data_IF_290837664743
#
_entry.id   IF_290837664743
#
_cell.length_a   1.000
_cell.length_b   1.000
_cell.length_c   1.000
_cell.angle_alpha   90.00
_cell.angle_beta   90.00
_cell.angle_gamma   90.00
#
_symmetry.space_group_name_H-M   'P 1'
#
loop_
_entity.id
_entity.type
_entity.pdbx_description
1 polymer ?
#
# COMPACT_ATOMS: atom_id res chain seq x y z
N UNK A 1 15.87 55.15 -1.21
CA UNK A 1 15.60 53.32 -1.59
C UNK A 1 17.38 53.05 -1.52
N UNK A 2 16.94 52.36 -0.19
CA UNK A 2 18.97 52.06 0.70
C UNK A 2 18.65 50.66 1.32
N UNK A 3 18.89 49.75 0.07
CA UNK A 3 19.21 48.15 0.64
C UNK A 3 19.69 47.77 1.91
N UNK A 4 19.45 47.52 2.52
CA UNK A 4 20.09 46.83 4.12
C UNK A 4 20.52 45.49 3.67
N UNK A 5 21.58 45.75 3.64
CA UNK A 5 22.91 43.94 3.75
C UNK A 5 22.09 43.45 4.73
N UNK A 6 21.52 42.35 4.82
CA UNK A 6 21.61 41.65 6.01
C UNK A 6 23.25 40.67 6.14
N UNK A 7 23.57 40.91 7.00
CA UNK A 7 24.74 40.08 7.36
C UNK A 7 24.45 39.41 8.00
N UNK A 8 24.03 37.82 7.40
CA UNK A 8 23.90 36.42 7.96
C UNK A 8 25.45 36.53 9.20
N UNK A 9 25.34 36.43 10.55
CA UNK A 9 26.03 36.12 11.53
C UNK A 9 26.08 34.41 11.80
N UNK A 10 27.54 33.88 11.09
CA UNK A 10 27.31 32.72 11.39
C UNK A 10 28.06 32.21 12.79
N UNK A 11 27.36 31.80 14.02
CA UNK A 11 27.80 31.37 14.90
C UNK A 11 28.85 30.48 14.62
N UNK A 12 30.03 30.65 14.98
CA UNK A 12 31.57 29.47 14.94
C UNK A 12 31.40 29.45 16.27
N UNK A 13 31.10 27.71 16.72
CA UNK A 13 31.30 27.17 18.17
C UNK A 13 32.44 26.81 18.18
N UNK A 14 33.72 27.72 18.61
CA UNK A 14 34.90 27.27 18.87
C UNK A 14 34.93 26.21 19.84
N UNK A 15 35.53 25.37 20.17
CA UNK A 15 36.06 24.57 21.17
C UNK A 15 37.39 24.75 21.60
N UNK A 16 37.34 25.16 23.15
CA UNK A 16 38.11 25.70 23.78
C UNK A 16 39.07 24.81 24.31
N UNK A 17 40.47 24.30 24.39
CA UNK A 17 41.15 23.67 25.33
C UNK A 17 41.23 24.24 26.30
N UNK A 18 41.62 23.83 27.73
CA UNK A 18 41.92 23.31 28.93
C UNK A 18 43.41 23.56 28.70
N UNK A 19 44.44 24.69 29.34
CA UNK A 19 45.91 24.53 29.34
C UNK A 19 46.51 25.04 28.17
N UNK A 20 46.80 26.27 28.24
CA UNK A 20 47.89 26.82 27.28
C UNK A 20 47.58 26.47 25.87
N UNK A 21 47.20 26.22 24.86
CA UNK A 21 46.92 26.02 23.88
C UNK A 21 46.37 26.44 22.93
N UNK A 22 46.75 27.28 21.58
CA UNK A 22 46.29 28.09 20.90
C UNK A 22 44.53 27.22 19.85
N UNK A 23 44.23 28.51 19.61
CA UNK A 23 42.74 28.47 19.50
C UNK A 23 42.29 27.28 17.95
N UNK A 24 41.90 26.39 18.18
CA UNK A 24 41.78 26.10 17.05
C UNK A 24 40.08 26.21 15.94
N UNK A 25 40.64 27.00 15.31
CA UNK A 25 39.82 27.19 13.88
C UNK A 25 39.39 26.39 13.03
N UNK A 26 38.25 26.37 12.96
CA UNK A 26 37.34 25.55 12.29
C UNK A 26 37.49 25.46 10.64
N UNK A 27 37.74 24.62 10.16
CA UNK A 27 38.09 23.92 9.17
C UNK A 27 37.21 24.97 8.06
N UNK A 28 35.87 25.43 7.99
CA UNK A 28 35.22 26.63 7.00
C UNK A 28 36.26 28.30 7.39
N UNK A 29 37.10 28.03 7.53
CA UNK A 29 37.96 29.27 7.24
C UNK A 29 39.33 28.98 6.75
N UNK A 30 39.22 27.63 6.30
CA UNK A 30 40.22 26.65 5.70
C UNK A 30 40.47 27.68 3.51
N UNK A 31 39.35 27.52 3.55
CA UNK A 31 39.51 28.51 2.09
C UNK A 31 39.98 29.54 1.65
N UNK A 32 39.74 30.57 2.97
CA UNK A 32 40.03 31.95 2.55
C UNK A 32 41.75 32.53 3.34
N UNK A 33 42.51 31.97 3.68
CA UNK A 33 43.49 32.14 4.81
C UNK A 33 44.76 30.82 4.23
N UNK A 34 46.10 31.18 3.30
CA UNK A 34 47.38 29.90 3.34
C UNK A 34 48.05 31.23 4.58
N UNK A 35 47.87 31.58 5.68
CA UNK A 35 48.73 32.27 6.64
C UNK A 35 49.10 31.27 7.12
N UNK A 36 50.75 31.39 7.61
CA UNK A 36 51.70 31.37 8.36
C UNK A 36 51.32 32.05 9.23
N UNK A 37 51.68 31.28 10.57
CA UNK A 37 51.67 32.73 11.79
C UNK A 37 52.42 33.24 11.68
N UNK A 38 52.92 34.22 13.06
CA UNK A 38 54.00 35.31 13.24
C UNK A 38 54.94 34.76 13.38
N UNK A 39 55.44 33.55 13.87
CA UNK A 39 56.30 32.65 14.17
C UNK A 39 56.89 31.41 12.98
N UNK A 40 56.29 31.42 11.95
CA UNK A 40 56.48 30.57 10.96
C UNK A 40 55.88 29.65 10.79
N UNK A 41 55.29 28.92 11.79
CA UNK A 41 54.68 27.68 11.77
C UNK A 41 53.39 27.47 10.84
N UNK A 42 52.56 26.15 10.60
CA UNK A 42 51.92 26.08 9.51
C UNK A 42 51.18 25.44 10.84
N UNK A 43 49.76 26.32 10.25
CA UNK A 43 48.75 25.84 11.63
C UNK A 43 48.07 24.69 11.45
N UNK A 44 48.62 23.97 13.05
CA UNK A 44 47.64 22.28 13.25
C UNK A 44 46.47 21.80 13.18
N UNK A 45 45.75 21.54 12.39
CA UNK A 45 44.27 21.55 12.86
C UNK A 45 43.95 19.79 13.23
N UNK A 46 43.21 20.21 14.09
CA UNK A 46 42.74 18.98 15.13
C UNK A 46 42.06 17.82 13.97
N UNK A 47 42.91 16.62 13.85
CA UNK A 47 42.37 15.61 12.95
C UNK A 47 41.09 15.04 12.87
N UNK A 48 40.27 15.13 14.30
CA UNK A 48 39.35 14.75 15.04
C UNK A 48 38.14 14.94 14.44
N UNK A 49 38.08 16.01 13.49
CA UNK A 49 36.81 16.92 12.79
C UNK A 49 36.78 16.19 11.62
N UNK A 50 35.20 15.52 11.60
CA UNK A 50 35.12 15.27 10.14
C UNK A 50 34.61 16.70 9.29
N UNK A 51 35.29 16.85 8.12
CA UNK A 51 35.46 17.82 7.57
C UNK A 51 33.88 18.40 6.88
N UNK A 52 33.20 19.93 6.80
CA UNK A 52 32.10 20.24 6.28
C UNK A 52 31.31 19.02 5.09
N UNK A 53 32.57 18.63 4.06
CA UNK A 53 32.29 17.93 3.08
C UNK A 53 31.88 16.17 3.70
N UNK A 54 32.95 15.75 4.40
CA UNK A 54 31.97 14.19 4.99
C UNK A 54 30.83 14.65 6.37
N UNK A 55 30.95 15.56 6.73
CA UNK A 55 29.34 15.79 7.23
C UNK A 55 28.38 16.08 6.50
N UNK A 56 28.56 16.85 5.15
CA UNK A 56 27.50 16.99 3.96
C UNK A 56 27.16 15.17 3.83
N UNK A 57 28.51 14.65 3.46
CA UNK A 57 28.39 12.85 3.04
C UNK A 57 27.67 11.92 3.94
N UNK A 58 27.91 12.11 5.36
CA UNK A 58 27.52 11.39 6.61
C UNK A 58 26.17 11.46 6.37
N UNK A 59 25.64 13.20 6.09
CA UNK A 59 23.93 13.67 6.30
C UNK A 59 22.82 13.70 4.77
N UNK A 60 23.71 13.22 3.74
CA UNK A 60 23.45 12.69 2.54
C UNK A 60 23.67 11.36 1.96
N UNK A 61 24.38 10.25 2.98
CA UNK A 61 23.72 9.04 3.14
C UNK A 61 22.77 8.75 3.80
N UNK A 62 21.06 9.57 3.63
CA UNK A 62 20.03 8.90 3.70
C UNK A 62 20.37 7.49 3.96
N UNK A 63 20.08 7.04 5.37
CA UNK A 63 19.84 5.54 4.76
C UNK A 63 18.25 5.47 4.52
N UNK A 64 18.60 5.03 3.05
CA UNK A 64 17.50 4.97 2.20
C UNK A 64 16.74 3.36 3.21
N UNK A 65 15.38 3.65 3.29
CA UNK A 65 14.91 2.39 3.86
C UNK A 65 14.87 1.26 2.52
N UNK A 66 15.31 0.22 2.70
CA UNK A 66 15.29 -0.21 1.26
C UNK A 66 14.11 -0.49 0.45
N UNK A 67 12.84 -0.61 1.45
CA UNK A 67 11.46 -0.95 1.23
C UNK A 67 10.70 0.39 1.68
N UNK A 68 9.49 0.55 0.90
CA UNK A 68 8.79 1.45 1.36
C UNK A 68 7.63 1.07 2.52
N UNK A 69 7.22 2.07 3.60
CA UNK A 69 5.86 1.78 4.69
C UNK A 69 4.77 1.89 3.81
N UNK A 70 4.71 0.72 2.46
CA UNK A 70 3.21 0.59 1.38
C UNK A 70 2.44 0.00 2.92
N UNK A 71 1.14 0.06 2.71
CA UNK A 71 -0.25 -0.59 3.18
C UNK A 71 0.05 -1.54 3.03
N UNK A 72 0.86 -2.45 2.02
CA UNK A 72 0.53 -3.88 1.23
C UNK A 72 1.47 -4.79 2.41
N UNK A 73 2.67 -3.91 2.38
CA UNK A 73 4.19 -4.40 3.15
C UNK A 73 3.85 -4.34 4.80
N UNK A 74 3.37 -3.60 5.20
CA UNK A 74 2.41 -3.48 6.39
C UNK A 74 1.75 -4.78 6.69
N UNK A 75 0.55 -4.69 5.71
CA UNK A 75 -0.22 -6.03 5.68
C UNK A 75 0.52 -7.20 5.87
N UNK A 76 1.76 -7.14 5.12
CA UNK A 76 2.47 -8.46 4.94
C UNK A 76 3.20 -8.54 6.23
N UNK A 77 3.81 -7.42 6.92
CA UNK A 77 4.28 -7.24 8.05
C UNK A 77 3.67 -8.32 9.30
N UNK A 78 1.90 -7.81 9.09
CA UNK A 78 1.27 -7.76 10.18
C UNK A 78 0.94 -9.54 10.22
N UNK A 79 0.57 -9.87 8.98
CA UNK A 79 0.58 -11.24 8.86
C UNK A 79 1.21 -12.23 9.11
N UNK A 80 3.10 -11.96 8.69
CA UNK A 80 4.17 -12.97 9.36
C UNK A 80 3.93 -12.75 10.55
N UNK A 81 3.69 -11.86 10.93
CA UNK A 81 3.59 -11.58 12.68
C UNK A 81 2.38 -12.05 13.28
N UNK A 82 0.78 -12.48 12.82
CA UNK A 82 0.27 -13.23 13.11
C UNK A 82 0.48 -14.59 13.35
N UNK A 83 1.09 -15.01 12.13
CA UNK A 83 1.65 -16.38 11.96
C UNK A 83 2.48 -16.57 12.69
N UNK A 84 3.61 -15.38 13.38
CA UNK A 84 4.60 -16.22 14.49
C UNK A 84 5.74 -16.63 14.14
N UNK A 85 5.66 -17.17 12.58
CA UNK A 85 6.47 -17.23 11.56
C UNK A 85 6.97 -16.94 10.37
N UNK A 86 8.39 -17.11 9.44
CA UNK A 86 8.11 -16.16 8.30
C UNK A 86 8.01 -17.05 7.22
N UNK A 87 7.46 -18.91 7.71
CA UNK A 87 7.72 -20.02 7.05
C UNK A 87 6.13 -19.91 6.58
N UNK A 88 5.30 -18.97 6.87
CA UNK A 88 4.03 -18.55 6.07
C UNK A 88 4.26 -17.96 4.42
N UNK A 89 5.63 -17.73 4.18
CA UNK A 89 5.91 -17.23 2.90
C UNK A 89 6.58 -18.44 2.32
N UNK A 90 6.51 -19.39 2.98
CA UNK A 90 7.18 -21.04 2.00
C UNK A 90 6.54 -21.02 0.44
N UNK A 91 5.07 -21.09 0.22
CA UNK A 91 4.79 -21.23 -0.88
C UNK A 91 4.89 -19.90 -2.22
N UNK A 92 5.41 -18.69 -1.58
CA UNK A 92 5.71 -17.60 -2.07
C UNK A 92 7.06 -16.93 -2.30
N UNK A 93 7.61 -17.56 -1.50
CA UNK A 93 9.37 -17.19 -1.10
C UNK A 93 10.09 -17.24 -2.39
N UNK A 94 10.09 -18.40 -3.41
CA UNK A 94 10.80 -18.36 -4.21
C UNK A 94 10.23 -18.14 -5.80
N UNK A 95 9.49 -17.97 -5.85
CA UNK A 95 8.10 -17.23 -6.92
C UNK A 95 7.68 -15.47 -7.19
N UNK A 96 8.81 -14.82 -7.95
CA UNK A 96 7.99 -13.75 -7.86
C UNK A 96 6.51 -13.68 -8.44
N UNK A 97 6.08 -14.57 -9.39
CA UNK A 97 4.48 -14.65 -9.73
C UNK A 97 3.86 -14.64 -8.52
N UNK A 98 3.94 -16.01 -7.71
CA UNK A 98 3.21 -16.14 -6.42
C UNK A 98 3.37 -14.99 -5.75
N UNK A 99 4.00 -14.42 -5.31
CA UNK A 99 4.38 -13.39 -4.00
C UNK A 99 3.89 -12.04 -5.06
N UNK A 100 3.56 -11.79 -6.09
CA UNK A 100 2.91 -10.54 -6.67
C UNK A 100 1.45 -10.97 -6.69
N UNK A 101 1.29 -12.58 -7.10
CA UNK A 101 -0.55 -12.82 -7.04
C UNK A 101 -0.76 -12.37 -5.58
N UNK A 102 -0.27 -13.08 -4.88
CA UNK A 102 -0.41 -13.04 -2.56
C UNK A 102 -0.49 -11.60 -2.70
N UNK A 103 0.66 -10.54 -3.40
CA UNK A 103 0.62 -9.26 -2.31
C UNK A 103 -0.99 -8.17 -3.62
N UNK A 104 -1.13 -8.82 -4.79
CA UNK A 104 -1.81 -8.03 -5.59
C UNK A 104 -3.58 -8.55 -4.83
N UNK A 105 -3.65 -9.45 -3.80
CA UNK A 105 -4.96 -9.89 -3.76
C UNK A 105 -5.24 -8.57 -2.35
N UNK A 106 -4.31 -8.15 -1.38
CA UNK A 106 -4.42 -7.20 -0.77
C UNK A 106 -4.83 -5.84 -1.26
N UNK A 107 -3.71 -5.34 -1.97
CA UNK A 107 -3.79 -4.28 -3.08
C UNK A 107 -5.18 -4.11 -3.63
N UNK A 108 -5.88 -4.89 -3.97
CA UNK A 108 -7.72 -5.27 -4.72
C UNK A 108 -8.09 -4.68 -3.72
N UNK A 109 -7.64 -5.31 -2.18
CA UNK A 109 -8.74 -5.21 -1.42
C UNK A 109 -8.70 -3.45 -0.69
N UNK A 110 -7.51 -2.77 -0.65
CA UNK A 110 -7.32 -1.17 -0.53
C UNK A 110 -7.88 -0.77 -1.45
N UNK A 111 -7.63 -1.17 -2.84
CA UNK A 111 -8.28 -0.58 -4.12
C UNK A 111 -10.24 -0.22 -3.90
N UNK A 112 -10.55 -1.29 -3.53
CA UNK A 112 -12.03 -1.73 -3.32
C UNK A 112 -12.51 -0.76 -2.28
N UNK A 113 -11.79 -0.49 -1.10
CA UNK A 113 -12.23 -0.06 0.04
C UNK A 113 -12.05 1.50 0.08
N UNK A 114 -11.37 2.11 -0.94
CA UNK A 114 -10.69 3.40 -1.70
C UNK A 114 -12.20 3.59 -2.59
N UNK A 115 -12.57 2.79 -3.26
CA UNK A 115 -13.91 2.86 -4.54
C UNK A 115 -15.31 2.97 -3.74
N UNK A 116 -15.23 2.46 -2.48
CA UNK A 116 -16.76 2.30 -1.81
C UNK A 116 -16.99 3.40 -1.12
N UNK A 117 -15.81 4.28 -0.90
CA UNK A 117 -15.18 5.21 0.27
C UNK A 117 -15.82 4.90 1.79
N UNK A 118 -15.81 3.25 1.97
CA UNK A 118 -16.17 3.42 3.36
C UNK A 118 -14.56 2.71 3.95
N UNK A 119 -14.02 3.06 5.20
CA UNK A 119 -13.00 2.51 5.37
C UNK A 119 -13.21 1.17 5.40
N UNK A 120 -12.70 -0.09 5.45
CA UNK A 120 -13.01 -1.13 6.14
C UNK A 120 -14.32 -2.17 5.62
N UNK A 121 -14.93 -1.52 4.38
CA UNK A 121 -16.15 -2.18 3.94
C UNK A 121 -15.89 -3.54 2.99
N UNK A 122 -14.53 -3.50 2.89
CA UNK A 122 -13.40 -5.08 2.04
C UNK A 122 -12.82 -5.24 3.22
N UNK A 123 -12.65 -6.81 2.99
CA UNK A 123 -11.14 -7.09 3.76
C UNK A 123 -10.54 -8.12 2.78
N UNK A 124 -9.26 -8.40 3.03
CA UNK A 124 -8.82 -9.74 2.81
C UNK A 124 -9.18 -11.07 3.06
N UNK A 125 -10.28 -12.02 2.61
CA UNK A 125 -10.67 -12.76 3.42
C UNK A 125 -9.94 -14.16 3.12
N UNK A 126 -10.05 -14.98 3.90
CA UNK A 126 -9.48 -16.57 3.97
C UNK A 126 -10.85 -17.70 3.11
N UNK A 127 -10.51 -18.76 2.27
CA UNK A 127 -10.86 -19.63 2.02
C UNK A 127 -10.27 -20.49 2.71
N UNK A 128 -10.82 -21.63 3.10
CA UNK A 128 -10.43 -22.76 4.09
C UNK A 128 -8.88 -23.43 3.07
N UNK A 129 -7.42 -23.13 4.08
CA UNK A 129 -7.01 -24.21 3.13
C UNK A 129 -6.77 -25.59 3.69
N UNK A 130 -6.72 -26.65 2.81
CA UNK A 130 -6.58 -28.21 3.18
C UNK A 130 -5.80 -28.57 4.20
N UNK A 131 -4.45 -27.32 4.64
CA UNK A 131 -3.97 -27.64 6.00
C UNK A 131 -3.51 -26.69 6.57
N UNK A 132 -3.77 -26.33 7.83
CA UNK A 132 -3.59 -25.02 8.24
C UNK A 132 -2.42 -24.34 8.16
N UNK A 133 -1.43 -23.83 7.73
CA UNK A 133 -0.30 -23.15 7.08
C UNK A 133 -0.67 -22.38 6.01
N UNK A 134 -1.32 -23.10 4.94
CA UNK A 134 -1.64 -22.01 3.66
C UNK A 134 -2.83 -20.87 3.59
N UNK A 135 -2.19 -20.21 4.89
CA UNK A 135 -3.21 -19.07 4.67
C UNK A 135 -3.17 -17.83 3.51
N UNK A 136 -1.67 -17.70 3.52
CA UNK A 136 -1.39 -16.46 2.77
C UNK A 136 -0.79 -16.54 1.09
N UNK A 137 -1.31 -17.93 0.95
CA UNK A 137 -0.98 -18.04 -0.45
C UNK A 137 -2.56 -17.13 -1.31
N UNK A 138 -2.19 -16.92 -2.41
CA UNK A 138 -3.16 -16.01 -3.17
C UNK A 138 -4.22 -16.88 -3.91
N UNK A 139 -4.06 -18.25 -3.33
CA UNK A 139 -5.43 -19.10 -4.12
C UNK A 139 -6.45 -19.11 -2.50
N UNK A 140 -5.92 -18.98 -1.65
CA UNK A 140 -6.58 -18.97 -0.48
C UNK A 140 -6.95 -17.83 0.17
N UNK A 141 -6.91 -16.84 -0.57
CA UNK A 141 -7.06 -15.58 -0.15
C UNK A 141 -8.00 -14.82 -1.29
N UNK A 142 -8.98 -13.91 -0.68
CA UNK A 142 -9.91 -13.45 -2.10
C UNK A 142 -9.75 -11.73 -1.15
N UNK A 143 -10.66 -10.93 -2.13
CA UNK A 143 -11.30 -9.34 -1.64
C UNK A 143 -12.97 -10.13 -1.40
N UNK A 144 -12.89 -9.43 -0.16
CA UNK A 144 -14.39 -9.89 0.06
C UNK A 144 -15.27 -9.00 1.26
N UNK A 145 -16.61 -9.17 1.33
CA UNK A 145 -17.30 -8.13 2.58
C UNK A 145 -16.53 -8.52 3.46
N UNK A 146 -16.23 -7.30 4.77
CA UNK A 146 -15.55 -7.20 6.01
C UNK A 146 -16.83 -7.92 7.25
N UNK A 147 -18.37 -7.69 7.06
CA UNK A 147 -18.67 -8.04 8.03
C UNK A 147 -19.25 -9.38 7.55
N UNK A 148 -19.37 -10.12 6.61
CA UNK A 148 -19.87 -11.30 6.16
C UNK A 148 -18.54 -12.23 6.49
N UNK A 149 -17.24 -12.03 6.43
CA UNK A 149 -15.62 -12.44 7.11
C UNK A 149 -15.92 -12.34 8.48
N UNK A 150 -16.68 -11.91 9.05
CA UNK A 150 -16.78 -11.64 10.56
C UNK A 150 -17.52 -12.26 10.87
N UNK A 151 -18.86 -12.63 10.31
CA UNK A 151 -19.61 -14.09 9.96
C UNK A 151 -19.59 -14.96 10.07
N UNK A 152 -18.60 -15.24 9.12
CA UNK A 152 -18.31 -16.41 8.69
C UNK A 152 -17.38 -17.44 10.14
N UNK A 153 -17.90 -18.21 10.14
CA UNK A 153 -17.64 -19.55 10.96
C UNK A 153 -16.12 -20.00 11.19
N UNK A 154 -16.23 -21.35 11.47
CA UNK A 154 -14.80 -22.45 11.25
C UNK A 154 -14.90 -22.84 9.95
N UNK A 155 -13.43 -22.74 9.13
CA UNK A 155 -13.11 -22.92 8.04
C UNK A 155 -13.93 -23.99 7.27
N UNK A 156 -15.03 -24.47 6.07
CA UNK A 156 -15.39 -25.34 5.50
C UNK A 156 -14.64 -26.16 4.82
N UNK A 157 -14.90 -27.55 5.30
CA UNK A 157 -14.15 -28.66 5.08
C UNK A 157 -13.61 -29.22 3.46
N UNK A 158 -13.94 -28.44 2.52
CA UNK A 158 -13.81 -28.49 1.15
C UNK A 158 -11.78 -28.89 0.89
N UNK A 159 -11.63 -29.87 0.26
CA UNK A 159 -10.34 -29.73 -0.31
C UNK A 159 -9.75 -28.63 -0.79
N UNK A 160 -10.22 -27.33 -0.96
CA UNK A 160 -9.69 -26.07 -1.70
C UNK A 160 -8.58 -25.50 -1.33
N UNK A 161 -7.43 -25.77 -1.74
CA UNK A 161 -6.27 -24.65 -1.48
C UNK A 161 -4.93 -25.28 -1.57
N UNK A 162 -4.02 -24.38 -1.54
CA UNK A 162 -3.21 -24.96 -1.44
C UNK A 162 -2.40 -24.92 0.01
N UNK A 163 -2.24 -26.05 0.86
CA UNK A 163 -1.79 -26.60 2.11
C UNK A 163 -0.07 -25.93 2.15
N UNK A 164 0.34 -25.62 3.58
CA UNK A 164 1.47 -25.50 4.17
C UNK A 164 1.16 -26.28 5.23
N UNK A 165 1.96 -27.70 5.70
CA UNK A 165 2.21 -28.62 6.90
C UNK A 165 2.47 -27.70 7.83
N UNK A 166 1.70 -27.71 9.44
CA UNK A 166 2.30 -27.28 10.16
C UNK A 166 3.59 -26.83 10.70
N UNK A 167 4.25 -28.75 10.73
CA UNK A 167 5.51 -28.86 10.74
C UNK A 167 6.30 -27.84 9.52
N UNK A 168 6.47 -27.72 8.76
CA UNK A 168 7.19 -27.02 7.54
C UNK A 168 7.03 -25.76 8.45
N UNK A 169 5.83 -24.87 8.59
CA UNK A 169 5.51 -23.50 9.11
C UNK A 169 6.68 -23.35 10.60
N UNK A 170 6.85 -24.25 11.40
CA UNK A 170 7.61 -24.21 12.33
C UNK A 170 8.87 -24.19 12.05
N UNK A 171 9.43 -24.73 11.41
CA UNK A 171 10.76 -25.12 10.95
C UNK A 171 11.36 -24.02 10.75
N UNK A 172 10.68 -22.59 9.81
CA UNK A 172 11.17 -21.53 9.46
C UNK A 172 11.60 -20.49 10.84
N UNK A 173 12.12 -19.55 10.84
CA UNK A 173 12.83 -18.64 11.67
C UNK A 173 11.10 -18.02 12.03
N UNK A 174 11.28 -17.70 13.67
CA UNK A 174 10.29 -16.45 14.54
C UNK A 174 10.27 -15.54 14.10
N UNK A 175 9.29 -15.17 13.54
CA UNK A 175 8.58 -13.54 13.28
C UNK A 175 7.77 -12.97 15.04
N UNK A 176 8.90 -12.30 15.71
CA UNK A 176 8.06 -12.48 16.73
C UNK A 176 7.45 -10.86 16.98
N UNK A 177 6.60 -10.83 18.01
CA UNK A 177 5.48 -9.23 18.54
C UNK A 177 6.32 -8.32 18.36
N UNK A 178 7.66 -8.22 19.18
CA UNK A 178 8.67 -6.91 19.59
C UNK A 178 9.14 -6.40 18.47
N UNK A 179 9.24 -7.10 17.18
CA UNK A 179 10.17 -6.44 16.21
C UNK A 179 9.32 -5.55 15.50
N UNK A 180 9.71 -4.48 15.44
CA UNK A 180 9.13 -3.04 14.51
C UNK A 180 9.81 -3.54 12.96
N UNK A 181 8.57 -2.70 12.27
CA UNK A 181 8.44 -2.61 11.31
C UNK A 181 9.35 -2.89 10.13
N UNK A 182 10.11 -1.80 10.61
CA UNK A 182 11.60 -2.32 9.54
C UNK A 182 12.81 -2.94 9.72
N UNK A 183 12.74 -3.55 10.97
CA UNK A 183 13.49 -4.77 11.50
C UNK A 183 12.98 -6.29 10.85
N UNK A 184 11.53 -5.67 10.95
CA UNK A 184 10.94 -7.19 10.11
C UNK A 184 10.53 -7.50 8.73
N UNK A 185 10.57 -5.99 8.26
CA UNK A 185 10.57 -5.99 6.33
C UNK A 185 11.89 -6.30 6.18
N UNK A 186 12.81 -6.28 6.87
CA UNK A 186 14.10 -7.10 6.42
C UNK A 186 14.21 -8.15 6.86
N UNK A 187 14.01 -8.88 7.85
CA UNK A 187 13.95 -10.46 7.86
C UNK A 187 13.17 -10.94 7.27
N UNK A 188 11.89 -10.18 6.10
CA UNK A 188 11.13 -10.59 5.26
C UNK A 188 12.07 -10.89 3.53
N UNK A 189 12.94 -9.46 4.06
CA UNK A 189 13.57 -9.31 2.19
C UNK A 189 14.26 -10.24 2.49
N UNK A 190 15.24 -10.52 3.79
CA UNK A 190 16.41 -11.58 3.86
C UNK A 190 15.82 -13.25 3.44
N UNK A 191 14.75 -13.39 4.11
CA UNK A 191 14.13 -14.01 3.64
C UNK A 191 13.85 -14.75 2.20
N UNK A 192 12.91 -13.86 1.71
CA UNK A 192 12.26 -14.06 0.25
C UNK A 192 13.21 -13.61 -0.84
N UNK A 193 14.37 -13.04 -0.54
CA UNK A 193 15.29 -12.58 -0.99
C UNK A 193 15.61 -11.16 -1.41
N UNK A 194 16.52 -10.30 -1.05
CA UNK A 194 16.42 -8.94 -1.19
C UNK A 194 15.91 -7.97 -2.31
N UNK A 195 16.25 -8.80 -3.75
CA UNK A 195 16.76 -8.39 -4.90
C UNK A 195 15.35 -8.55 -5.71
N UNK A 196 14.23 -9.82 -4.77
CA UNK A 196 13.13 -10.37 -5.05
C UNK A 196 12.15 -9.40 -4.67
N UNK A 197 12.14 -8.91 -3.70
CA UNK A 197 11.31 -8.25 -3.09
C UNK A 197 11.61 -6.79 -3.53
N UNK A 198 12.40 -6.68 -4.09
CA UNK A 198 12.52 -4.92 -4.91
C UNK A 198 11.69 -5.17 -6.27
N UNK A 199 11.88 -6.08 -6.87
CA UNK A 199 10.90 -6.48 -8.21
C UNK A 199 9.51 -6.50 -8.08
N UNK A 200 9.30 -7.23 -6.81
CA UNK A 200 7.78 -7.56 -6.85
C UNK A 200 7.34 -6.09 -6.41
N UNK A 201 8.23 -5.49 -5.60
CA UNK A 201 7.50 -3.97 -4.83
C UNK A 201 7.62 -2.83 -6.31
N UNK A 202 8.81 -2.91 -7.58
CA UNK A 202 8.74 -2.31 -8.26
C UNK A 202 6.98 -2.68 -9.24
N UNK A 203 6.80 -4.13 -9.66
CA UNK A 203 5.94 -4.51 -10.27
C UNK A 203 4.57 -4.17 -9.77
N UNK A 204 4.31 -3.92 -8.35
CA UNK A 204 3.02 -3.99 -7.85
C UNK A 204 3.18 -1.91 -7.95
N UNK A 205 4.10 -1.77 -7.94
CA UNK A 205 3.99 -0.03 -8.26
C UNK A 205 3.59 0.59 -6.84
N UNK A 206 4.30 -0.08 -5.76
CA UNK A 206 3.69 -0.19 -4.10
C UNK A 206 4.82 1.45 -3.64
N UNK A 207 4.23 2.37 -3.53
CA UNK A 207 4.46 3.73 -2.85
C UNK A 207 4.29 3.35 -1.32
N UNK A 208 4.59 4.65 -0.73
CA UNK A 208 5.14 4.94 0.70
C UNK A 208 3.16 5.32 0.65
N UNK A 209 2.89 5.03 1.78
CA UNK A 209 1.95 5.61 2.38
C UNK A 209 1.88 6.68 2.76
N UNK A 210 0.81 7.69 2.27
CA UNK A 210 0.34 9.07 2.38
C UNK A 210 0.88 9.31 4.23
N UNK A 211 0.29 8.35 4.61
CA UNK A 211 0.70 8.61 6.10
C UNK A 211 2.04 8.62 6.54
N UNK A 212 2.66 8.01 6.58
CA UNK A 212 4.65 8.37 6.47
C UNK A 212 4.77 8.97 5.79
N UNK A 213 4.54 9.72 4.63
CA UNK A 213 4.93 10.65 3.83
C UNK A 213 4.58 11.40 4.07
N UNK A 214 3.21 11.85 4.80
CA UNK A 214 3.05 13.71 5.30
C UNK A 214 4.03 13.39 7.07
N UNK A 215 4.01 11.98 7.57
CA UNK A 215 4.41 12.05 8.87
C UNK A 215 6.31 12.51 8.82
N UNK A 216 6.96 11.84 7.56
CA UNK A 216 8.25 12.96 7.50
C UNK A 216 8.05 14.06 7.15
N UNK A 217 7.22 14.17 6.68
CA UNK A 217 6.93 15.82 6.17
C UNK A 217 6.89 16.51 7.22
N UNK A 218 5.72 16.33 7.75
CA UNK A 218 5.68 16.94 9.47
C UNK A 218 7.03 17.21 10.38
N UNK A 219 7.51 16.09 10.56
CA UNK A 219 8.75 15.92 11.26
C UNK A 219 9.92 17.06 10.80
N UNK A 220 10.13 17.00 9.74
CA UNK A 220 10.80 17.77 8.61
C UNK A 220 10.52 19.38 9.11
N UNK A 221 9.62 19.65 9.29
CA UNK A 221 8.69 21.54 9.59
C UNK A 221 8.74 21.89 10.91
N UNK A 222 8.30 21.10 11.89
CA UNK A 222 8.10 21.40 12.80
C UNK A 222 9.64 21.52 14.01
N UNK A 223 9.56 22.54 14.42
CA UNK A 223 10.64 23.24 15.08
C UNK A 223 10.96 22.64 16.75
N UNK A 224 11.92 21.88 16.53
CA UNK A 224 12.29 21.60 18.09
C UNK A 224 12.60 22.03 18.89
N UNK A 225 12.56 23.53 18.51
CA UNK A 225 13.23 24.54 19.82
C UNK A 225 11.78 25.38 20.66
N UNK A 226 10.79 25.17 19.88
CA UNK A 226 9.23 25.77 20.17
C UNK A 226 8.58 24.66 21.00
N UNK A 227 8.18 25.47 22.03
CA UNK A 227 7.46 24.16 23.13
C UNK A 227 6.05 23.27 22.56
N UNK A 228 5.48 24.36 22.10
CA UNK A 228 4.39 23.42 21.48
C UNK A 228 4.37 22.89 20.35
N UNK A 229 4.99 23.19 19.18
CA UNK A 229 5.80 22.35 18.13
C UNK A 229 6.75 20.90 18.42
N UNK A 230 7.37 21.25 19.83
CA UNK A 230 8.04 19.78 20.08
C UNK A 230 6.99 19.11 21.05
N UNK A 231 5.60 19.48 21.68
CA UNK A 231 4.93 18.54 21.79
C UNK A 231 4.11 17.37 20.64
N UNK A 232 3.80 18.98 19.89
CA UNK A 232 3.06 18.03 18.43
C UNK A 232 4.17 17.17 17.75
N UNK A 233 5.54 17.35 17.79
CA UNK A 233 6.16 16.49 17.04
C UNK A 233 6.14 15.02 17.78
N UNK A 234 6.56 15.28 19.17
CA UNK A 234 6.40 13.61 19.79
C UNK A 234 5.39 12.83 19.37
N UNK A 235 3.59 14.03 19.60
CA UNK A 235 2.61 12.87 18.85
C UNK A 235 2.50 12.49 17.33
N UNK A 236 3.56 13.01 16.50
CA UNK A 236 3.84 12.36 15.08
C UNK A 236 4.72 11.46 15.52
N UNK A 237 5.64 11.85 16.22
CA UNK A 237 6.69 10.38 16.68
C UNK A 237 6.21 9.23 17.05
N UNK A 238 5.52 9.36 18.01
CA UNK A 238 4.48 8.40 18.62
C UNK A 238 3.54 7.76 17.27
N UNK A 239 3.02 8.22 16.73
CA UNK A 239 1.97 7.67 15.70
C UNK A 239 0.71 7.76 16.31
N UNK A 240 0.64 8.59 17.66
CA UNK A 240 -0.94 8.93 18.24
C UNK A 240 -2.34 9.97 17.31
N UNK A 241 -1.07 10.80 16.51
CA UNK A 241 -2.28 11.45 15.32
C UNK A 241 -2.54 10.51 14.23
N UNK A 242 -3.66 10.94 13.35
CA UNK A 242 -4.76 10.48 12.97
C UNK A 242 -4.28 11.05 11.36
N UNK A 243 -4.16 9.85 10.27
CA UNK A 243 -3.83 10.62 9.33
C UNK A 243 -4.66 11.60 8.52
N UNK A 244 -5.71 12.32 8.91
CA UNK A 244 -6.71 13.30 8.71
C UNK A 244 -6.10 14.88 9.03
N UNK A 245 -5.59 14.54 10.61
CA UNK A 245 -4.67 15.48 11.27
C UNK A 245 -3.50 15.67 10.93
N UNK A 246 -2.90 14.41 10.39
CA UNK A 246 -1.54 14.82 10.06
C UNK A 246 -1.11 15.82 8.21
N UNK A 247 -2.75 15.21 7.94
CA UNK A 247 -2.81 15.67 6.70
C UNK A 247 -2.88 17.12 6.79
N UNK A 248 -3.72 17.52 7.56
CA UNK A 248 -4.17 18.88 7.90
C UNK A 248 -3.08 19.86 8.76
N UNK A 249 -2.34 19.11 9.02
CA UNK A 249 -0.79 19.87 10.07
C UNK A 249 0.21 20.17 9.09
N UNK A 250 0.25 19.12 7.42
CA UNK A 250 1.66 19.41 6.84
C UNK A 250 0.65 20.30 5.96
N UNK A 251 -0.13 20.59 5.87
CA UNK A 251 -1.01 21.76 4.80
C UNK A 251 -0.92 22.87 5.60
N UNK A 252 -1.06 22.92 6.94
CA UNK A 252 -1.33 23.94 7.60
C UNK A 252 0.55 24.80 7.97
N UNK A 253 1.16 23.92 7.80
CA UNK A 253 2.76 23.77 8.16
C UNK A 253 3.70 24.59 6.48
N UNK A 254 2.61 24.28 5.19
CA UNK A 254 3.05 24.56 3.87
C UNK A 254 2.20 25.56 3.64
N UNK A 255 1.35 26.14 3.67
CA UNK A 255 0.43 27.13 3.30
C UNK A 255 -0.71 26.49 2.22
N UNK A 256 -0.58 25.36 2.15
CA UNK A 256 -0.96 24.66 0.76
C UNK A 256 -2.52 23.93 0.82
N UNK A 257 -3.62 24.81 1.00
CA UNK A 257 -4.57 24.53 0.93
C UNK A 257 -5.35 23.22 0.02
N UNK A 258 -4.64 22.56 -1.08
CA UNK A 258 -5.25 21.74 -1.85
C UNK A 258 -5.90 20.67 -1.31
N UNK A 259 -7.49 21.14 -1.66
CA UNK A 259 -8.29 19.81 -0.94
C UNK A 259 -9.07 18.97 -1.88
N UNK A 260 -8.05 18.29 -2.78
CA UNK A 260 -8.89 17.84 -4.08
C UNK A 260 -8.85 16.14 -2.58
N UNK A 261 -10.32 16.07 -2.78
CA UNK A 261 -10.83 14.63 -2.67
C UNK A 261 -11.34 13.83 -3.92
N UNK A 262 -10.33 13.04 -4.58
CA UNK A 262 -11.12 12.18 -5.40
C UNK A 262 -12.43 11.91 -4.84
N UNK A 263 -13.51 12.31 -6.00
CA UNK A 263 -14.47 11.14 -6.09
C UNK A 263 -14.70 9.93 -6.59
N UNK A 264 -14.05 9.06 -5.85
CA UNK A 264 -13.93 7.65 -6.16
C UNK A 264 -15.59 6.85 -6.36
N UNK A 265 -15.77 6.15 -7.60
CA UNK A 265 -16.75 5.68 -7.98
C UNK A 265 -17.16 3.87 -7.05
N UNK A 266 -18.17 4.20 -5.98
CA UNK A 266 -18.39 3.05 -5.22
C UNK A 266 -18.04 2.02 -6.22
N UNK A 267 -17.03 1.05 -5.65
CA UNK A 267 -17.01 0.03 -6.04
C UNK A 267 -18.18 -1.13 -5.48
N UNK A 268 -19.00 -1.78 -6.66
CA UNK A 268 -20.37 -2.28 -6.18
C UNK A 268 -19.70 -3.41 -5.68
N UNK A 269 -20.42 -4.11 -5.07
CA UNK A 269 -19.90 -5.19 -4.26
C UNK A 269 -19.69 -6.79 -5.20
N UNK A 270 -20.77 -6.48 -5.86
CA UNK A 270 -21.53 -7.73 -6.65
C UNK A 270 -19.66 -7.86 -7.95
N UNK A 271 -19.18 -6.39 -8.01
CA UNK A 271 -18.43 -6.47 -9.00
C UNK A 271 -17.01 -7.36 -8.56
N UNK A 272 -16.91 -7.05 -6.98
CA UNK A 272 -16.00 -7.49 -6.37
C UNK A 272 -15.71 -8.81 -6.21
N UNK A 273 -16.88 -9.50 -5.97
CA UNK A 273 -16.88 -10.52 -6.07
C UNK A 273 -17.22 -11.69 -7.09
N UNK A 274 -17.55 -11.05 -7.96
CA UNK A 274 -17.83 -11.98 -9.38
C UNK A 274 -16.28 -12.04 -9.89
N UNK A 275 -15.69 -11.06 -10.47
CA UNK A 275 -14.02 -10.59 -10.27
C UNK A 275 -13.39 -11.75 -9.44
N UNK A 276 -13.44 -11.85 -8.31
CA UNK A 276 -12.70 -12.95 -7.41
C UNK A 276 -12.85 -14.42 -7.56
N UNK A 277 -14.67 -14.86 -8.06
CA UNK A 277 -15.27 -15.90 -8.30
C UNK A 277 -14.40 -16.06 -10.09
N UNK A 278 -14.17 -15.30 -11.26
CA UNK A 278 -13.46 -15.77 -12.15
C UNK A 278 -11.60 -15.98 -11.66
N UNK A 279 -11.43 -15.33 -10.57
CA UNK A 279 -9.79 -15.48 -10.68
C UNK A 279 -9.49 -16.72 -9.65
N UNK A 280 -10.62 -17.17 -8.84
CA UNK A 280 -10.55 -18.49 -8.32
C UNK A 280 -10.86 -19.63 -8.73
N UNK A 281 -11.70 -19.42 -9.42
CA UNK A 281 -12.01 -20.73 -10.67
C UNK A 281 -10.86 -21.14 -11.76
N UNK A 282 -9.47 -20.07 -11.75
CA UNK A 282 -8.73 -20.64 -12.31
C UNK A 282 -7.94 -21.38 -11.99
N UNK A 283 -8.43 -22.11 -10.46
CA UNK A 283 -7.26 -22.88 -9.84
C UNK A 283 -8.79 -23.68 -9.05
N UNK A 284 -10.05 -23.86 -9.23
CA UNK A 284 -11.23 -24.37 -8.43
C UNK A 284 -11.84 -24.81 -9.71
N UNK A 285 -12.32 -26.00 -10.28
CA UNK A 285 -13.03 -25.80 -11.32
C UNK A 285 -14.33 -26.23 -10.78
N UNK A 286 -14.82 -26.59 -9.41
CA UNK A 286 -16.28 -26.12 -8.49
C UNK A 286 -16.39 -24.53 -8.92
N UNK A 287 -15.84 -24.17 -9.32
CA UNK A 287 -16.34 -22.99 -9.47
C UNK A 287 -15.93 -21.83 -11.29
N UNK A 288 -15.70 -22.97 -11.93
CA UNK A 288 -15.64 -22.57 -13.65
C UNK A 288 -17.34 -22.09 -14.29
N UNK A 289 -18.17 -23.01 -14.18
CA UNK A 289 -19.64 -22.66 -14.16
C UNK A 289 -20.34 -21.59 -14.10
N UNK A 290 -19.80 -21.45 -12.82
CA UNK A 290 -20.65 -19.92 -12.03
C UNK A 290 -19.62 -19.21 -12.45
N UNK A 291 -17.97 -18.74 -12.56
CA UNK A 291 -17.41 -17.60 -12.98
C UNK A 291 -18.17 -17.76 -14.72
N UNK A 292 -18.00 -18.51 -15.05
CA UNK A 292 -18.57 -18.36 -16.61
C UNK A 292 -20.32 -17.41 -16.80
N UNK A 293 -21.03 -17.75 -16.10
CA UNK A 293 -22.25 -17.22 -16.15
C UNK A 293 -22.48 -15.87 -15.29
N UNK A 294 -21.58 -15.70 -14.29
CA UNK A 294 -21.83 -14.97 -13.60
C UNK A 294 -20.63 -13.55 -14.05
N UNK A 295 -19.39 -13.47 -14.78
CA UNK A 295 -18.73 -13.13 -15.71
C UNK A 295 -19.92 -12.07 -16.55
N UNK A 296 -20.72 -12.83 -17.09
CA UNK A 296 -21.68 -12.10 -17.98
C UNK A 296 -22.54 -11.38 -16.53
N UNK A 297 -22.67 -11.15 -16.42
CA UNK A 297 -23.43 -10.04 -15.71
C UNK A 297 -22.87 -8.79 -15.31
N UNK A 298 -21.24 -8.41 -15.84
CA UNK A 298 -20.55 -7.44 -15.11
C UNK A 298 -19.82 -7.40 -16.66
N UNK A 299 -20.04 -7.00 -17.49
CA UNK A 299 -19.61 -6.96 -19.51
C UNK A 299 -19.90 -5.98 -19.26
N UNK A 300 -18.82 -5.35 -20.70
CA UNK A 300 -19.08 -3.81 -21.35
C UNK A 300 -18.93 -4.67 -22.80
N UNK A 301 -19.67 -3.86 -23.89
CA UNK A 301 -19.57 -5.05 -25.24
C UNK A 301 -19.56 -3.59 -26.05
N UNK A 302 -17.94 -3.27 -26.59
CA UNK A 302 -18.16 -2.06 -27.38
C UNK A 302 -18.71 -2.53 -28.00
N UNK A 303 -19.26 -3.40 -29.50
CA UNK A 303 -19.90 -3.17 -30.19
C UNK A 303 -21.56 -3.32 -30.58
N UNK A 304 -21.95 -3.06 -28.84
CA UNK A 304 -23.76 -3.08 -29.19
C UNK A 304 -24.07 -1.66 -28.45
N UNK A 305 -23.38 -0.53 -29.07
CA UNK A 305 -24.04 0.91 -28.47
C UNK A 305 -23.31 1.59 -27.07
N UNK A 306 -21.99 1.43 -26.79
CA UNK A 306 -21.66 1.35 -25.80
C UNK A 306 -22.44 0.73 -24.69
N UNK A 307 -23.33 -0.66 -24.37
CA UNK A 307 -23.69 -1.25 -23.46
C UNK A 307 -23.15 -1.84 -22.23
N UNK A 308 -23.35 -1.09 -21.01
CA UNK A 308 -22.74 -1.66 -19.69
C UNK A 308 -23.74 -2.52 -19.13
N UNK A 309 -23.42 -4.05 -19.17
CA UNK A 309 -24.27 -4.69 -18.09
C UNK A 309 -23.71 -4.99 -17.04
N UNK A 310 -25.09 -4.69 -16.02
CA UNK A 310 -24.60 -5.18 -14.87
C UNK A 310 -26.55 -5.83 -14.07
N UNK A 311 -25.76 -7.01 -13.70
CA UNK A 311 -26.79 -7.36 -12.94
C UNK A 311 -26.81 -6.74 -11.26
N UNK A 312 -28.17 -6.77 -11.09
CA UNK A 312 -28.59 -6.39 -9.50
C UNK A 312 -28.48 -7.40 -8.35
N UNK A 313 -27.89 -7.74 -7.72
CA UNK A 313 -27.91 -8.65 -6.70
C UNK A 313 -28.16 -8.26 -5.60
N UNK A 314 -29.09 -9.27 -4.62
CA UNK A 314 -29.58 -9.19 -3.61
C UNK A 314 -28.69 -9.60 -2.46
N UNK A 315 -28.90 -8.87 -1.26
CA UNK A 315 -27.67 -9.00 -0.35
C UNK A 315 -27.64 -10.81 0.05
N UNK A 316 -28.79 -11.48 0.02
CA UNK A 316 -28.58 -13.09 0.24
C UNK A 316 -27.54 -13.87 -1.26
N UNK A 317 -28.01 -12.82 -2.41
CA UNK A 317 -27.18 -13.29 -3.36
C UNK A 317 -25.28 -12.81 -3.06
N UNK A 318 -25.48 -11.88 -2.27
CA UNK A 318 -24.08 -11.48 -2.22
C UNK A 318 -23.15 -12.47 -1.15
N UNK A 319 -23.79 -12.65 -0.49
CA UNK A 319 -23.74 -13.53 0.82
C UNK A 319 -23.46 -15.39 0.32
N UNK A 320 -24.14 -15.58 -1.03
CA UNK A 320 -24.08 -17.12 -1.01
C UNK A 320 -22.62 -16.50 -2.63
N UNK A 321 -22.25 -15.54 -2.96
CA UNK A 321 -21.38 -15.48 -3.79
C UNK A 321 -19.54 -15.59 -3.03
N UNK A 322 -19.89 -15.08 -1.77
CA UNK A 322 -19.17 -14.92 -0.41
C UNK A 322 -18.76 -16.32 -0.38
N UNK A 323 -19.85 -17.04 0.05
CA UNK A 323 -19.93 -18.38 0.56
C UNK A 323 -18.96 -19.17 -0.12
N UNK A 324 -19.63 -19.39 -1.58
CA UNK A 324 -18.96 -20.05 -2.68
C UNK A 324 -17.25 -19.56 -2.45
N UNK A 325 -16.86 -18.30 -2.75
CA UNK A 325 -15.24 -18.29 -2.19
C UNK A 325 -14.78 -18.75 -0.83
N UNK A 326 -15.36 -18.76 -0.29
CA UNK A 326 -14.94 -19.46 1.33
C UNK A 326 -14.66 -20.94 0.95
N UNK A 327 -15.16 -21.84 -0.05
CA UNK A 327 -15.45 -23.18 -0.21
C UNK A 327 -16.59 -23.66 0.74
N UNK A 328 -17.83 -23.02 0.58
CA UNK A 328 -19.17 -23.96 0.75
C UNK A 328 -19.49 -24.72 -0.30
N UNK A 329 -19.96 -25.74 -0.18
CA UNK A 329 -20.10 -26.50 -1.13
C UNK A 329 -21.71 -26.02 -1.70
N UNK A 330 -21.57 -26.33 -3.27
CA UNK A 330 -23.06 -25.70 -3.71
C UNK A 330 -24.19 -26.54 -3.58
N UNK A 331 -23.79 -27.60 -3.01
CA UNK A 331 -24.70 -28.97 -2.69
C UNK A 331 -25.12 -28.94 -1.49
N UNK A 332 -24.93 -28.16 -0.35
CA UNK A 332 -24.69 -27.60 0.66
C UNK A 332 -25.84 -26.46 1.14
N UNK A 333 -25.51 -25.40 -0.11
CA UNK A 333 -26.52 -23.96 -0.01
C UNK A 333 -27.39 -23.92 -1.60
N UNK A 334 -27.69 -25.31 -1.92
CA UNK A 334 -28.51 -25.44 -3.36
C UNK A 334 -29.74 -24.69 -3.35
N UNK A 335 -30.46 -24.17 -2.21
CA UNK A 335 -31.66 -23.29 -2.84
C UNK A 335 -31.04 -21.28 -2.64
N UNK A 336 -30.41 -21.10 -1.70
CA UNK A 336 -29.89 -19.81 -2.19
C UNK A 336 -28.52 -19.96 -3.44
N UNK A 337 -28.44 -21.39 -3.73
CA UNK A 337 -27.15 -20.99 -5.19
C UNK A 337 -28.78 -20.58 -6.62
N UNK A 338 -29.71 -21.68 -6.13
CA UNK A 338 -30.65 -21.62 -7.11
C UNK A 338 -31.00 -20.21 -7.54
N UNK A 339 -31.47 -19.17 -6.68
CA UNK A 339 -31.47 -17.84 -6.26
C UNK A 339 -30.65 -16.75 -6.64
N UNK A 340 -29.85 -16.87 -6.34
CA UNK A 340 -28.47 -16.48 -6.97
C UNK A 340 -28.77 -16.30 -8.49
N UNK A 341 -28.63 -17.99 -9.59
CA UNK A 341 -28.65 -18.31 -10.33
C UNK A 341 -29.38 -17.63 -11.46
N UNK A 342 -30.64 -16.83 -10.37
CA UNK A 342 -31.73 -16.80 -10.89
C UNK A 342 -32.06 -15.33 -11.29
N UNK A 343 -31.53 -14.99 -9.79
CA UNK A 343 -31.13 -13.59 -10.35
C UNK A 343 -29.60 -12.59 -11.51
N UNK A 344 -28.83 -13.64 -11.89
CA UNK A 344 -27.90 -13.49 -12.36
C UNK A 344 -28.27 -13.38 -13.97
N UNK A 345 -29.01 -12.59 -13.96
CA UNK A 345 -29.57 -11.91 -15.22
C UNK A 345 -28.99 -10.56 -15.94
N UNK A 346 -28.24 -10.50 -16.86
CA UNK A 346 -27.53 -9.52 -17.44
C UNK A 346 -28.58 -8.28 -17.33
N UNK A 347 -28.61 -7.30 -17.15
CA UNK A 347 -29.54 -6.12 -17.36
C UNK A 347 -28.49 -5.15 -18.54
N UNK A 348 -28.76 -4.86 -19.78
CA UNK A 348 -28.59 -3.77 -19.88
C UNK A 348 -28.96 -2.22 -19.81
N UNK A 349 -27.35 -1.29 -19.14
CA UNK A 349 -27.63 -0.39 -19.05
C UNK A 349 -26.95 0.71 -20.09
N UNK A 350 -27.89 1.64 -20.65
CA UNK A 350 -27.68 2.33 -21.58
C UNK A 350 -26.69 3.36 -21.29
N UNK A 351 -25.67 3.99 -21.44
CA UNK A 351 -24.48 4.72 -21.34
C UNK A 351 -24.77 6.16 -21.39
N UNK A 352 -26.19 6.24 -22.39
CA UNK A 352 -26.58 7.83 -22.20
C UNK A 352 -27.63 8.24 -21.61
N UNK A 353 -27.83 7.55 -20.32
CA UNK A 353 -28.62 7.64 -19.13
C UNK A 353 -28.32 9.18 -18.45
N UNK A 354 -28.45 10.43 -18.88
CA UNK A 354 -28.09 11.62 -18.54
C UNK A 354 -28.51 12.23 -17.28
N UNK A 355 -29.66 11.57 -16.72
CA UNK A 355 -30.32 12.03 -15.75
C UNK A 355 -30.32 11.55 -14.49
N UNK A 356 -29.99 12.31 -13.47
CA UNK A 356 -30.14 11.59 -11.93
C UNK A 356 -31.21 11.00 -11.80
N UNK A 357 -32.10 10.99 -12.59
CA UNK A 357 -33.46 10.47 -12.05
C UNK A 357 -33.67 9.29 -12.89
N UNK A 358 -32.94 9.02 -13.63
CA UNK A 358 -32.53 7.74 -14.04
C UNK A 358 -31.98 6.44 -14.07
N UNK A 359 -31.09 7.62 -13.46
CA UNK A 359 -29.44 6.87 -12.63
C UNK A 359 -30.27 6.37 -11.44
N UNK A 360 -31.12 7.49 -10.51
CA UNK A 360 -31.32 6.41 -9.16
C UNK A 360 -32.30 5.54 -9.51
N UNK A 361 -32.77 5.03 -10.40
CA UNK A 361 -33.71 4.13 -10.82
C UNK A 361 -32.88 2.64 -11.30
N UNK A 362 -31.78 3.04 -12.05
CA UNK A 362 -30.73 2.03 -12.42
C UNK A 362 -29.34 2.12 -11.47
N UNK A 363 -29.36 2.18 -10.77
CA UNK A 363 -28.45 1.85 -9.36
C UNK A 363 -27.12 2.97 -10.04
N UNK A 364 -27.04 4.06 -9.00
CA UNK A 364 -25.51 5.02 -9.68
C UNK A 364 -24.35 4.63 -9.83
N UNK A 365 -24.73 3.61 -8.71
CA UNK A 365 -23.04 2.66 -8.69
C UNK A 365 -22.41 1.90 -10.09
N UNK A 366 -23.43 1.64 -10.57
CA UNK A 366 -23.28 1.17 -12.02
C UNK A 366 -22.48 1.64 -13.05
N UNK A 367 -22.79 2.88 -13.56
CA UNK A 367 -22.38 4.05 -14.22
C UNK A 367 -20.65 4.62 -13.76
N UNK A 368 -20.34 4.53 -12.72
CA UNK A 368 -18.95 4.88 -12.33
C UNK A 368 -18.34 3.67 -12.35
N UNK A 369 -18.59 2.69 -12.29
CA UNK A 369 -17.40 1.45 -12.68
C UNK A 369 -17.44 1.45 -13.78
N UNK A 370 -18.25 1.62 -14.34
CA UNK A 370 -18.40 1.47 -16.37
C UNK A 370 -17.42 2.46 -17.02
N UNK A 371 -17.57 3.62 -16.41
CA UNK A 371 -17.04 4.97 -16.88
C UNK A 371 -15.43 5.17 -16.24
N UNK A 372 -14.76 3.67 -14.99
CA UNK A 372 -13.77 3.97 -14.65
C UNK A 372 -12.77 2.77 -15.29
N UNK A 373 -13.59 1.52 -16.26
CA UNK A 373 -12.95 0.75 -16.48
C UNK A 373 -12.56 0.96 -18.00
N UNK A 374 -13.08 1.61 -18.46
CA UNK A 374 -12.79 2.83 -19.87
C UNK A 374 -11.85 3.67 -19.54
N UNK A 375 -11.70 4.37 -17.70
CA UNK A 375 -10.11 5.40 -17.66
C UNK A 375 -9.28 4.49 -17.43
N UNK A 376 -9.10 3.16 -16.96
CA UNK A 376 -8.39 2.48 -17.08
C UNK A 376 -7.23 1.40 -18.06
N UNK A 377 -8.61 1.28 -19.33
CA UNK A 377 -8.43 1.17 -20.39
C UNK A 377 -7.71 1.77 -21.21
N UNK A 378 -8.43 3.32 -21.73
CA UNK A 378 -7.72 4.45 -21.90
C UNK A 378 -6.29 4.96 -21.45
N UNK A 379 -5.80 4.69 -20.31
CA UNK A 379 -4.36 4.84 -19.65
C UNK A 379 -3.36 4.09 -20.04
N UNK A 380 -4.49 2.52 -19.87
CA UNK A 380 -2.95 1.64 -20.94
C UNK A 380 -3.02 1.30 -22.10
N UNK A 381 -3.81 2.53 -22.97
CA UNK A 381 -3.39 2.56 -24.57
C UNK A 381 -2.83 3.50 -24.41
N UNK A 382 -2.74 4.49 -23.88
CA UNK A 382 -1.92 5.97 -24.04
C UNK A 382 -0.84 5.65 -23.50
N UNK A 383 -0.62 4.55 -22.60
CA UNK A 383 0.80 4.57 -22.04
C UNK A 383 1.75 3.74 -23.10
N UNK A 384 1.03 2.70 -24.05
CA UNK A 384 1.96 2.14 -25.31
C UNK A 384 2.40 2.77 -26.43
N UNK A 385 1.94 4.19 -26.41
CA UNK A 385 1.83 5.43 -27.46
C UNK A 385 2.91 6.73 -27.07
N UNK A 386 3.46 6.35 -25.48
CA UNK A 386 4.44 7.73 -25.73
C UNK A 386 5.87 7.09 -25.02
N UNK A 387 6.36 5.66 -25.17
CA UNK A 387 7.20 5.40 -24.64
C UNK A 387 8.41 5.85 -25.96
N UNK A 388 8.69 6.72 -26.82
CA UNK A 388 9.55 7.03 -27.61
C UNK A 388 10.00 8.29 -27.59
N UNK A 389 10.07 9.32 -26.75
CA UNK A 389 11.06 10.48 -26.27
C UNK A 389 11.28 10.63 -24.97
N UNK A 390 12.60 10.28 -24.80
CA UNK A 390 13.91 10.24 -24.11
C UNK A 390 14.28 11.98 -24.35
N UNK A 391 14.02 12.59 -23.22
CA UNK A 391 14.40 13.57 -23.22
C UNK A 391 15.58 14.09 -21.35
N UNK A 392 16.95 13.70 -21.66
CA UNK A 392 17.38 13.86 -20.43
C UNK A 392 17.67 15.20 -19.99
N UNK A 393 17.11 15.51 -18.28
CA UNK A 393 18.48 16.79 -17.69
C UNK A 393 17.91 15.79 -16.36
#
# INVERSE_FOLDING_TARGET
MTQATQTKTIRVQCCFKPEGGKRCQSKALANTVGKIDKNGDKAEFCGSHKTAAQRRAASTKKATKPFPASPVLIWLCEEVQRAGYLGILDLAKDSDEELIATLAVHKRTLTANLGSGVKGFYATCHSTPVAAGGALHHTNIFTGLTHLNRQAGAFHAIETGVALPLAQLQASPTATKATDFNTRIMQIAKYVGEDRLKRVVKALNLKDSLYFTNQRKALSLLDPEDAKQAAMRADVETGRITSAALKKLVQELTGSHNTFTPVFSRSVAACILIEEIERMARHYVSLEDVAAKLSKCITYFEDEDDVFMLAKFSEPSLKTMFDLLQGVDRDDIQEEFADLMAEAKPRAIPMNARCREDVEKADAQAYIIASRKQLMERIHTQTIITDDSWIPF
#
